data_IF_047652211468
#
_entry.id   IF_047652211468
#
_cell.length_a   1.000
_cell.length_b   1.000
_cell.length_c   1.000
_cell.angle_alpha   90.00
_cell.angle_beta   90.00
_cell.angle_gamma   90.00
#
_symmetry.space_group_name_H-M   'P 1'
#
loop_
_entity.id
_entity.type
_entity.pdbx_description
1 polymer ?
#
# COMPACT_ATOMS: atom_id res chain seq x y z
N UNK A 1 -29.48 7.17 49.76
CA UNK A 1 -28.42 6.42 48.98
C UNK A 1 -28.74 5.23 48.21
N UNK A 2 -29.25 5.28 47.06
CA UNK A 2 -29.02 4.20 46.07
C UNK A 2 -28.66 3.77 45.28
N UNK A 3 -27.17 3.24 44.84
CA UNK A 3 -26.79 2.67 44.03
C UNK A 3 -27.49 1.99 42.86
N UNK A 4 -27.54 2.79 41.74
CA UNK A 4 -28.22 2.15 40.52
C UNK A 4 -26.92 1.37 39.83
N UNK A 5 -27.21 -0.07 40.25
CA UNK A 5 -26.42 -1.00 39.03
C UNK A 5 -27.09 -0.76 37.61
N UNK A 6 -26.31 -0.03 36.76
CA UNK A 6 -25.91 -0.22 35.32
C UNK A 6 -25.82 -1.58 34.82
N UNK A 7 -26.44 -2.68 34.63
CA UNK A 7 -26.23 -3.71 34.11
C UNK A 7 -25.65 -3.76 32.86
N UNK A 8 -24.03 -4.06 33.10
CA UNK A 8 -23.31 -4.43 32.37
C UNK A 8 -23.97 -5.72 31.08
N UNK A 9 -24.61 -5.41 30.55
CA UNK A 9 -25.24 -5.77 29.50
C UNK A 9 -23.35 -6.47 28.35
N UNK A 10 -23.38 -7.92 28.75
CA UNK A 10 -22.17 -8.34 28.42
C UNK A 10 -22.32 -9.22 27.10
N UNK A 11 -22.63 -8.31 26.17
CA UNK A 11 -22.20 -8.29 24.36
C UNK A 11 -21.33 -9.32 24.39
N UNK A 12 -21.72 -11.05 24.50
CA UNK A 12 -21.28 -11.66 23.97
C UNK A 12 -22.25 -11.92 22.11
N UNK A 13 -20.90 -11.66 21.84
CA UNK A 13 -20.97 -12.64 20.57
C UNK A 13 -19.70 -12.79 19.23
N UNK A 14 -19.38 -13.65 19.06
CA UNK A 14 -18.07 -13.99 17.97
C UNK A 14 -16.83 -14.87 19.13
N UNK A 15 -17.01 -16.15 18.77
CA UNK A 15 -16.33 -17.16 19.56
C UNK A 15 -15.06 -16.71 19.43
N UNK A 16 -13.75 -17.67 20.07
CA UNK A 16 -12.31 -18.30 20.28
C UNK A 16 -11.95 -17.02 19.79
N UNK A 17 -11.27 -16.05 21.17
CA UNK A 17 -10.20 -15.20 21.98
C UNK A 17 -8.74 -16.50 21.70
N UNK A 18 -8.71 -17.41 20.21
CA UNK A 18 -7.31 -17.60 19.82
C UNK A 18 -7.29 -17.40 18.60
N UNK A 19 -6.22 -16.76 17.75
CA UNK A 19 -5.94 -17.23 16.71
C UNK A 19 -5.24 -18.63 16.91
N UNK A 20 -6.02 -19.41 16.86
CA UNK A 20 -4.92 -20.78 16.57
C UNK A 20 -3.58 -21.16 16.79
N UNK A 21 -2.75 -19.93 16.75
CA UNK A 21 -1.57 -20.13 15.77
C UNK A 21 -0.84 -18.66 16.71
N UNK A 22 -1.09 -18.13 17.58
CA UNK A 22 0.01 -17.13 18.61
C UNK A 22 0.09 -15.91 17.45
N UNK A 23 -0.59 -15.56 16.52
CA UNK A 23 -0.85 -14.66 15.15
C UNK A 23 -1.86 -12.84 15.76
N UNK A 24 -0.40 -12.14 15.40
CA UNK A 24 -0.94 -11.17 16.15
C UNK A 24 -1.45 -10.36 14.54
N UNK A 25 -1.62 -10.74 13.78
CA UNK A 25 -2.40 -10.87 12.36
C UNK A 25 -3.85 -11.60 11.77
N UNK A 26 -4.69 -11.10 11.82
CA UNK A 26 -5.78 -11.54 11.27
C UNK A 26 -5.77 -12.28 9.71
N UNK A 27 -6.03 -13.18 9.59
CA UNK A 27 -6.21 -13.18 7.75
C UNK A 27 -4.90 -12.84 6.83
N UNK A 28 -3.72 -13.31 7.29
CA UNK A 28 -2.51 -12.15 7.13
C UNK A 28 -2.51 -12.57 5.67
N UNK A 29 -2.84 -13.84 4.96
CA UNK A 29 -2.62 -14.35 3.83
C UNK A 29 -3.78 -13.66 2.97
N UNK A 30 -4.96 -13.50 3.45
CA UNK A 30 -5.70 -12.38 2.82
C UNK A 30 -5.54 -10.64 2.87
N UNK A 31 -4.59 -10.22 3.48
CA UNK A 31 -4.10 -9.00 3.72
C UNK A 31 -3.04 -9.10 2.42
N UNK A 32 -2.24 -9.60 2.29
CA UNK A 32 -0.60 -10.04 1.46
C UNK A 32 -1.64 -9.89 -0.13
N UNK A 33 -2.71 -10.22 -0.08
CA UNK A 33 -2.74 -10.31 -1.62
C UNK A 33 -4.23 -9.68 -2.32
N UNK A 34 -5.25 -8.77 -0.81
CA UNK A 34 -6.09 -8.00 -1.25
C UNK A 34 -6.24 -6.92 -0.66
N UNK A 35 -6.83 -5.73 -0.95
CA UNK A 35 -6.49 -4.17 -0.11
C UNK A 35 -7.27 -4.54 0.86
N UNK A 36 -5.75 -4.31 1.68
CA UNK A 36 -6.96 -4.78 3.64
C UNK A 36 -7.61 -3.59 4.09
N UNK A 37 -8.50 -3.02 4.47
CA UNK A 37 -9.34 -2.25 4.94
C UNK A 37 -10.01 -2.50 6.27
N UNK A 38 -9.62 -1.09 6.98
CA UNK A 38 -10.05 -1.20 8.65
C UNK A 38 -11.15 -0.46 8.63
N UNK A 39 -12.18 -0.27 9.57
CA UNK A 39 -13.24 0.21 10.29
C UNK A 39 -13.20 0.68 11.53
N UNK A 40 -12.82 1.70 11.81
CA UNK A 40 -12.42 2.55 12.90
C UNK A 40 -14.20 2.91 13.50
N UNK A 41 -14.76 2.44 14.68
CA UNK A 41 -15.88 3.54 15.00
C UNK A 41 -15.87 3.34 16.84
N UNK A 42 -16.74 3.86 17.53
CA UNK A 42 -17.20 3.74 18.49
C UNK A 42 -17.71 2.42 19.15
N UNK A 43 -17.82 1.93 20.62
CA UNK A 43 -18.61 0.94 20.95
C UNK A 43 -19.76 0.68 20.46
N UNK A 44 -20.59 2.21 20.33
CA UNK A 44 -22.14 2.37 20.07
C UNK A 44 -22.29 2.15 18.49
N UNK A 45 -21.69 2.24 17.65
CA UNK A 45 -21.35 2.39 16.44
C UNK A 45 -21.13 1.42 15.77
N UNK A 46 -20.95 0.21 16.57
CA UNK A 46 -20.48 -1.26 16.26
C UNK A 46 -21.14 -1.88 15.15
N UNK A 47 -22.56 -2.01 15.39
CA UNK A 47 -23.60 -2.35 14.38
C UNK A 47 -23.75 -1.97 13.23
N UNK A 48 -23.17 -0.64 12.73
CA UNK A 48 -23.06 0.15 11.76
C UNK A 48 -21.83 -0.38 10.97
N UNK A 49 -20.36 -0.27 11.73
CA UNK A 49 -19.42 -0.45 11.57
C UNK A 49 -19.44 -2.45 10.45
N UNK A 50 -19.98 -2.77 11.34
CA UNK A 50 -20.83 -4.72 10.74
C UNK A 50 -21.49 -4.53 9.56
N UNK A 51 -22.03 -3.58 9.48
CA UNK A 51 -23.40 -3.86 8.12
C UNK A 51 -22.42 -3.21 6.86
N UNK A 52 -21.22 -2.12 6.87
CA UNK A 52 -20.36 -1.54 6.33
C UNK A 52 -19.80 -2.86 5.62
N UNK A 53 -18.67 -3.84 6.64
CA UNK A 53 -18.22 -4.68 6.08
C UNK A 53 -18.56 -6.06 6.14
N UNK A 54 -20.04 -6.13 5.65
CA UNK A 54 -21.51 -6.96 5.20
C UNK A 54 -21.28 -6.76 3.41
N UNK A 55 -21.43 -5.33 3.21
CA UNK A 55 -21.81 -4.66 1.73
C UNK A 55 -20.51 -4.43 0.83
N UNK A 56 -19.11 -5.27 1.53
CA UNK A 56 -17.69 -5.36 1.07
C UNK A 56 -17.66 -6.77 0.49
N UNK A 57 -16.82 -6.33 -0.92
CA UNK A 57 -17.20 -7.92 -2.00
C UNK A 57 -15.82 -8.76 -1.12
N UNK A 58 -16.09 -9.71 -0.39
CA UNK A 58 -14.98 -10.62 0.23
C UNK A 58 -14.13 -11.34 -0.67
N UNK A 59 -14.87 -11.51 -1.89
CA UNK A 59 -13.69 -12.35 -2.71
C UNK A 59 -12.76 -10.90 -3.44
N UNK A 60 -12.52 -9.41 -2.99
CA UNK A 60 -11.72 -8.33 -3.75
C UNK A 60 -11.12 -7.79 -2.29
N UNK A 61 -11.96 -7.56 -1.04
CA UNK A 61 -11.27 -7.03 0.16
C UNK A 61 -11.08 -7.88 1.30
N UNK A 62 -10.15 -7.13 1.82
CA UNK A 62 -10.06 -8.13 3.26
C UNK A 62 -10.58 -6.90 4.59
N UNK A 63 -11.65 -6.94 5.22
CA UNK A 63 -11.93 -5.72 6.04
C UNK A 63 -12.22 -6.07 7.62
N UNK A 64 -11.89 -5.70 8.36
CA UNK A 64 -12.07 -5.80 9.88
C UNK A 64 -12.11 -4.50 10.06
N UNK A 65 -13.58 -4.84 11.49
CA UNK A 65 -13.98 -3.87 12.45
C UNK A 65 -13.20 -4.07 13.40
N UNK A 66 -13.11 -2.39 14.33
CA UNK A 66 -12.81 -2.57 15.81
C UNK A 66 -13.71 -3.64 16.49
N UNK A 67 -13.45 -4.57 16.98
CA UNK A 67 -13.57 -5.08 18.49
C UNK A 67 -11.73 -6.04 18.91
N UNK A 68 -11.94 -5.50 19.96
CA UNK A 68 -11.16 -5.49 20.05
C UNK A 68 -10.54 -6.69 21.01
N UNK A 69 -10.41 -7.82 21.15
CA UNK A 69 -9.66 -8.52 21.97
C UNK A 69 -7.80 -8.38 21.19
N UNK A 70 -7.78 -8.34 20.39
CA UNK A 70 -6.72 -8.01 19.66
C UNK A 70 -5.22 -7.36 20.23
N UNK A 71 -5.45 -6.82 21.44
CA UNK A 71 -5.16 -5.94 22.95
C UNK A 71 -4.60 -6.66 23.91
N UNK A 72 -2.58 -6.82 23.88
CA UNK A 72 -2.51 -7.33 25.07
C UNK A 72 -2.17 -9.07 24.89
N UNK A 73 -2.03 -9.24 23.72
CA UNK A 73 -1.64 -10.85 23.96
C UNK A 73 -0.20 -10.56 24.77
N UNK A 74 0.13 -11.75 25.51
CA UNK A 74 1.32 -11.74 25.78
C UNK A 74 2.22 -12.43 24.63
N UNK A 75 3.44 -11.56 24.69
CA UNK A 75 4.20 -12.23 23.10
C UNK A 75 5.00 -12.97 23.88
N UNK A 76 5.09 -14.44 23.01
CA UNK A 76 6.13 -15.72 23.37
C UNK A 76 7.03 -15.46 24.15
N UNK A 77 7.47 -14.27 24.37
CA UNK A 77 8.71 -13.66 25.61
C UNK A 77 8.81 -13.08 26.72
N UNK A 78 7.20 -12.89 26.90
CA UNK A 78 6.22 -12.25 27.90
C UNK A 78 6.24 -11.00 28.31
N UNK A 79 6.73 -10.25 27.03
CA UNK A 79 6.09 -8.90 27.21
C UNK A 79 5.06 -8.62 26.68
N UNK A 80 4.09 -7.17 26.89
CA UNK A 80 3.34 -6.87 26.48
C UNK A 80 3.61 -5.64 25.81
N UNK A 81 3.01 -5.53 24.58
CA UNK A 81 3.17 -3.62 23.85
C UNK A 81 1.96 -2.68 24.38
N UNK A 82 2.39 -1.99 24.54
CA UNK A 82 1.48 -0.89 25.19
C UNK A 82 0.62 -0.43 24.24
N UNK A 83 -0.73 0.21 24.36
CA UNK A 83 -2.13 0.51 23.44
C UNK A 83 -1.40 1.02 22.55
N UNK A 84 -0.69 2.26 22.63
CA UNK A 84 -0.30 2.64 21.69
C UNK A 84 1.06 2.43 20.53
N UNK A 85 1.37 1.40 20.79
CA UNK A 85 2.30 0.00 20.17
C UNK A 85 1.42 -0.53 19.19
N UNK A 86 0.49 -0.93 19.41
CA UNK A 86 -0.67 -1.57 19.50
C UNK A 86 -1.20 -1.01 17.99
N UNK A 87 -1.86 0.21 18.24
CA UNK A 87 -2.36 1.04 17.71
C UNK A 87 -1.68 1.21 16.33
N UNK A 88 0.07 2.08 16.52
CA UNK A 88 1.33 2.42 15.66
C UNK A 88 1.00 0.95 14.64
N UNK A 89 1.04 -0.21 15.26
CA UNK A 89 1.61 -1.24 14.61
C UNK A 89 0.20 -1.84 13.64
N UNK A 90 -1.01 -1.31 14.12
CA UNK A 90 -2.04 -1.69 13.65
C UNK A 90 -2.49 -0.90 12.13
N UNK A 91 -1.91 0.97 12.26
CA UNK A 91 -2.20 1.53 11.22
C UNK A 91 -0.26 0.75 10.10
N UNK A 92 0.08 0.40 10.53
CA UNK A 92 1.14 -0.45 9.75
C UNK A 92 0.70 -1.43 8.62
N UNK A 93 -0.62 -2.47 9.06
CA UNK A 93 -0.96 -3.51 8.02
C UNK A 93 -2.20 -3.37 7.32
N UNK A 94 -2.77 -1.96 7.45
CA UNK A 94 -3.87 -1.89 6.17
C UNK A 94 -3.61 -0.51 5.30
N UNK A 95 -4.26 -1.47 4.15
CA UNK A 95 -3.76 -0.12 3.20
C UNK A 95 -4.68 0.88 3.00
N UNK A 96 -5.76 0.97 3.51
CA UNK A 96 -7.13 1.63 3.64
C UNK A 96 -7.76 1.99 4.99
N UNK A 97 -8.24 3.02 5.73
CA UNK A 97 -9.26 2.75 6.85
C UNK A 97 -10.28 3.42 6.28
N UNK A 98 -11.39 3.27 7.18
CA UNK A 98 -12.84 3.95 7.05
C UNK A 98 -13.50 4.33 8.60
N UNK A 99 -13.02 5.58 9.13
CA UNK A 99 -14.09 5.49 10.36
C UNK A 99 -15.62 5.95 10.36
N UNK A 100 -15.93 5.92 11.34
CA UNK A 100 -17.67 6.45 11.74
C UNK A 100 -17.49 7.42 12.71
N UNK A 101 -18.05 8.72 11.85
CA UNK A 101 -18.68 9.93 13.15
C UNK A 101 -19.78 9.67 12.93
N UNK A 102 -19.89 9.70 14.15
CA UNK A 102 -21.59 9.35 14.58
C UNK A 102 -21.40 10.31 16.07
N UNK A 103 -22.36 10.43 16.58
CA UNK A 103 -23.10 11.67 17.51
C UNK A 103 -22.85 11.13 18.85
N UNK A 104 -21.56 10.12 19.40
CA UNK A 104 -21.73 9.53 20.41
C UNK A 104 -21.29 10.57 21.83
N UNK A 105 -20.50 11.65 21.73
CA UNK A 105 -19.85 12.47 22.61
C UNK A 105 -20.28 13.50 23.12
N UNK A 106 -20.70 13.88 24.38
CA UNK A 106 -21.48 15.06 24.54
C UNK A 106 -20.15 15.90 24.54
N UNK A 107 -20.39 17.35 23.81
CA UNK A 107 -19.08 18.22 23.82
C UNK A 107 -19.83 19.67 24.24
N UNK A 108 -18.90 20.38 25.74
CA UNK A 108 -19.33 21.42 25.67
C UNK A 108 -18.46 22.67 25.43
N UNK A 109 -18.69 23.34 24.36
CA UNK A 109 -17.87 23.98 23.73
C UNK A 109 -17.84 26.05 24.82
N UNK A 110 -16.86 25.85 25.58
CA UNK A 110 -16.65 27.00 26.35
C UNK A 110 -16.67 28.23 26.10
N UNK A 111 -15.69 27.96 24.51
CA UNK A 111 -15.56 29.49 23.62
C UNK A 111 -16.75 29.74 22.61
N UNK A 112 -17.86 29.28 22.72
CA UNK A 112 -19.34 29.21 22.35
C UNK A 112 -20.35 29.59 23.00
N UNK A 113 -20.49 30.68 24.08
CA UNK A 113 -21.24 31.25 24.70
C UNK A 113 -22.64 32.06 23.81
N UNK A 114 -23.78 31.08 24.04
CA UNK A 114 -25.07 31.26 23.34
C UNK A 114 -25.54 32.71 23.69
N UNK A 115 -25.42 33.65 22.44
CA UNK A 115 -25.01 35.07 22.65
C UNK A 115 -26.33 35.10 23.27
N UNK A 116 -26.29 36.20 24.39
CA UNK A 116 -27.37 36.66 25.33
C UNK A 116 -27.85 35.59 26.52
N UNK A 117 -26.96 34.61 26.81
CA UNK A 117 -27.00 33.55 27.84
C UNK A 117 -25.72 33.30 28.37
N UNK A 118 -25.33 33.00 30.07
CA UNK A 118 -24.44 32.62 30.47
C UNK A 118 -24.47 31.35 30.25
N UNK A 119 -25.05 30.49 29.03
CA UNK A 119 -24.89 28.79 29.08
C UNK A 119 -23.88 28.72 27.66
N UNK A 120 -23.67 27.70 28.29
CA UNK A 120 -22.64 27.11 27.27
C UNK A 120 -22.96 25.97 25.93
N UNK A 121 -22.73 26.42 25.17
CA UNK A 121 -23.46 25.60 23.80
C UNK A 121 -22.99 24.55 24.20
N UNK A 122 -24.07 23.40 24.38
CA UNK A 122 -23.73 22.04 24.09
C UNK A 122 -24.29 21.23 23.06
N UNK A 123 -23.31 20.51 22.53
CA UNK A 123 -23.51 20.13 21.06
C UNK A 123 -22.91 18.40 21.21
N UNK A 124 -23.61 17.21 20.37
CA UNK A 124 -22.99 16.10 20.19
C UNK A 124 -22.11 16.17 19.08
N UNK A 125 -21.13 15.09 19.36
CA UNK A 125 -19.76 14.92 18.51
C UNK A 125 -19.24 13.53 18.42
N UNK A 126 -18.21 13.49 17.92
CA UNK A 126 -17.67 11.96 18.02
C UNK A 126 -16.71 12.13 19.19
N UNK A 127 -16.44 10.74 19.72
CA UNK A 127 -15.66 10.66 20.70
C UNK A 127 -14.21 10.63 20.22
N UNK A 128 -13.76 11.26 21.42
CA UNK A 128 -12.28 11.57 21.11
C UNK A 128 -11.75 10.65 20.67
N UNK A 129 -11.20 9.32 21.30
CA UNK A 129 -10.62 7.93 21.08
C UNK A 129 -10.73 7.55 19.12
N UNK A 130 -11.84 7.88 18.56
CA UNK A 130 -11.91 7.38 17.33
C UNK A 130 -11.51 8.73 16.50
N UNK A 131 -11.34 9.71 16.90
CA UNK A 131 -10.64 10.99 16.27
C UNK A 131 -8.95 10.79 16.24
N UNK A 132 -8.74 10.69 17.52
CA UNK A 132 -7.41 10.04 17.62
C UNK A 132 -6.82 8.97 16.77
N UNK A 133 -7.41 8.11 16.52
CA UNK A 133 -7.14 7.10 15.83
C UNK A 133 -7.44 7.35 14.39
N UNK A 134 -8.22 7.79 14.14
CA UNK A 134 -8.59 8.90 12.66
C UNK A 134 -7.14 9.13 12.68
N UNK A 135 -6.47 10.46 12.85
CA UNK A 135 -5.90 11.42 12.96
C UNK A 135 -4.54 10.34 12.93
N UNK A 136 -4.19 9.12 13.23
CA UNK A 136 -3.12 7.89 13.62
C UNK A 136 -3.04 7.47 11.96
N UNK A 137 -4.07 6.90 11.83
CA UNK A 137 -4.65 6.63 10.11
C UNK A 137 -4.42 7.80 9.06
N UNK A 138 -4.77 8.52 9.68
CA UNK A 138 -4.42 10.39 7.99
C UNK A 138 -3.15 10.34 8.67
N UNK A 139 -2.26 10.58 9.31
CA UNK A 139 -1.04 10.80 9.30
C UNK A 139 -0.10 9.44 8.60
N UNK A 140 -0.49 8.07 8.67
CA UNK A 140 0.44 7.07 8.58
C UNK A 140 0.05 6.79 6.96
N UNK A 141 -1.42 6.84 6.31
CA UNK A 141 -1.91 6.16 5.31
C UNK A 141 -1.84 7.22 4.46
N UNK A 142 -2.30 8.94 4.74
CA UNK A 142 -2.73 9.99 4.04
C UNK A 142 -4.03 9.96 3.79
N UNK A 143 -4.51 10.84 3.21
CA UNK A 143 -5.94 11.52 3.28
C UNK A 143 -6.59 10.67 2.50
N UNK A 144 -6.18 10.27 1.12
CA UNK A 144 -6.73 9.43 0.21
C UNK A 144 -6.77 7.84 0.30
N UNK A 145 -6.84 7.54 1.82
CA UNK A 145 -6.71 6.24 1.83
C UNK A 145 -7.22 6.35 3.40
N UNK A 146 -7.89 7.61 3.89
CA UNK A 146 -8.28 7.62 5.39
C UNK A 146 -9.88 8.32 5.29
N UNK A 147 -11.44 7.59 5.24
CA UNK A 147 -12.03 7.52 4.83
C UNK A 147 -12.84 8.17 5.90
N UNK A 148 -13.95 8.88 6.16
CA UNK A 148 -14.77 9.43 7.23
C UNK A 148 -16.26 9.20 6.37
N UNK A 149 -16.92 7.89 7.23
CA UNK A 149 -18.35 7.97 6.68
C UNK A 149 -18.81 9.14 8.32
N UNK A 150 -19.83 8.95 7.56
CA UNK A 150 -20.25 10.59 9.16
C UNK A 150 -21.70 10.38 8.86
N UNK A 151 -22.51 10.39 10.15
CA UNK A 151 -24.37 10.28 10.16
C UNK A 151 -24.13 11.73 9.76
N UNK A 152 -25.37 11.87 9.04
CA UNK A 152 -25.91 12.88 7.98
C UNK A 152 -26.39 13.98 9.37
N UNK A 153 -25.98 13.87 10.59
CA UNK A 153 -27.22 15.62 11.30
C UNK A 153 -26.31 16.23 11.08
N UNK A 154 -26.72 17.45 12.05
CA UNK A 154 -26.48 18.80 11.97
C UNK A 154 -24.98 19.05 13.07
N UNK A 155 -25.31 18.00 14.17
CA UNK A 155 -24.04 17.78 15.34
C UNK A 155 -22.90 17.57 14.72
N UNK A 156 -23.17 16.21 13.83
CA UNK A 156 -21.55 15.66 13.27
C UNK A 156 -21.38 16.61 12.07
N UNK A 157 -22.22 17.31 11.39
CA UNK A 157 -21.59 18.55 10.27
C UNK A 157 -21.20 19.31 11.25
N UNK A 158 -21.31 20.27 12.27
CA UNK A 158 -20.74 21.15 13.17
C UNK A 158 -19.22 20.85 13.44
N UNK A 159 -19.29 19.36 14.19
CA UNK A 159 -17.96 18.92 14.51
C UNK A 159 -17.24 18.46 13.41
N UNK A 160 -17.50 17.81 12.26
CA UNK A 160 -16.34 18.12 11.69
C UNK A 160 -16.10 19.18 10.89
N UNK A 161 -17.14 20.25 10.79
CA UNK A 161 -16.19 21.66 10.20
C UNK A 161 -15.42 22.58 11.50
N UNK A 162 -15.92 22.34 12.73
CA UNK A 162 -15.11 22.90 13.77
C UNK A 162 -13.95 22.16 13.86
N UNK A 163 -13.56 20.72 13.87
CA UNK A 163 -13.05 19.77 14.39
C UNK A 163 -11.36 20.04 12.69
N UNK A 164 -11.99 19.92 11.79
CA UNK A 164 -11.12 20.81 10.71
C UNK A 164 -11.25 22.28 10.09
N UNK A 165 -11.66 22.94 10.72
CA UNK A 165 -11.89 24.38 10.90
C UNK A 165 -10.05 25.13 9.78
N UNK A 166 -9.37 24.60 10.31
CA UNK A 166 -8.34 25.18 9.22
C UNK A 166 -7.77 24.60 7.77
N UNK A 167 -8.45 23.45 7.68
CA UNK A 167 -8.84 22.71 6.64
C UNK A 167 -10.24 22.42 5.63
N UNK A 168 -11.17 23.33 5.94
CA UNK A 168 -12.56 23.42 5.69
C UNK A 168 -12.02 23.25 3.65
N UNK A 169 -11.19 24.04 3.43
CA UNK A 169 -10.57 23.76 1.94
C UNK A 169 -10.19 22.45 1.01
N UNK A 170 -9.65 21.37 2.06
CA UNK A 170 -9.48 19.93 2.14
C UNK A 170 -10.58 18.76 2.38
N UNK A 171 -11.51 19.54 2.70
CA UNK A 171 -12.50 18.68 3.42
C UNK A 171 -13.70 18.65 1.83
N UNK A 172 -13.89 17.38 1.02
CA UNK A 172 -14.50 16.82 0.02
C UNK A 172 -16.10 16.74 0.48
N UNK A 173 -16.84 18.21 0.74
CA UNK A 173 -17.81 18.07 0.67
C UNK A 173 -18.75 18.97 -0.38
N UNK A 174 -20.24 18.72 -0.80
CA UNK A 174 -20.92 19.89 -1.41
C UNK A 174 -21.09 21.02 -0.80
N UNK A 175 -20.21 22.05 0.02
CA UNK A 175 -20.14 22.66 1.05
C UNK A 175 -19.27 23.78 0.38
N UNK A 176 -18.55 23.09 0.03
CA UNK A 176 -17.03 24.64 -0.91
C UNK A 176 -16.67 23.93 -2.07
N UNK A 177 -17.33 24.60 -3.28
CA UNK A 177 -16.93 24.44 -4.57
C UNK A 177 -15.49 25.65 -5.03
N UNK A 178 -14.38 25.54 -3.96
CA UNK A 178 -13.73 26.34 -4.26
C UNK A 178 -12.18 25.50 -4.75
N UNK A 179 -12.09 26.16 -6.21
CA UNK A 179 -11.12 25.29 -6.84
C UNK A 179 -9.80 25.30 -6.74
N UNK A 180 -9.73 24.83 -5.46
CA UNK A 180 -8.37 24.49 -4.50
C UNK A 180 -7.29 23.75 -5.20
N UNK A 181 -6.15 23.74 -5.36
CA UNK A 181 -5.20 22.73 -5.91
C UNK A 181 -5.28 21.22 -4.92
N UNK A 182 -5.87 20.15 -5.81
CA UNK A 182 -5.71 19.17 -4.98
C UNK A 182 -5.31 18.06 -4.24
N UNK A 183 -4.41 18.55 -3.78
CA UNK A 183 -3.27 17.48 -3.39
C UNK A 183 -3.54 16.67 -1.98
N UNK A 184 -4.36 16.92 -1.30
CA UNK A 184 -4.60 16.81 0.29
C UNK A 184 -6.30 17.20 0.12
N UNK A 185 -6.87 16.33 0.15
CA UNK A 185 -8.71 15.95 -0.15
C UNK A 185 -9.13 15.03 0.72
N UNK A 186 -9.48 15.48 2.27
CA UNK A 186 -10.02 14.31 3.08
C UNK A 186 -11.60 14.20 2.17
N UNK A 187 -11.84 12.35 2.52
CA UNK A 187 -13.15 11.47 1.87
C UNK A 187 -13.92 11.79 2.73
N UNK A 188 -14.92 12.61 2.98
CA UNK A 188 -15.92 12.60 3.78
C UNK A 188 -17.35 11.69 3.17
N UNK A 189 -18.25 11.01 3.67
CA UNK A 189 -19.68 10.86 3.20
C UNK A 189 -20.51 10.50 3.80
N UNK A 190 -21.46 11.64 3.46
CA UNK A 190 -22.59 11.16 4.72
C UNK A 190 -23.22 10.19 4.23
N UNK A 191 -23.38 9.22 5.25
CA UNK A 191 -24.81 8.44 5.66
C UNK A 191 -26.09 8.96 6.19
N UNK A 192 -27.20 8.38 5.98
CA UNK A 192 -28.26 8.68 6.28
C UNK A 192 -29.00 7.71 7.77
N UNK A 193 -29.58 8.24 8.75
CA UNK A 193 -30.28 7.32 9.71
C UNK A 193 -30.96 8.21 11.07
N UNK A 194 -31.61 7.73 11.81
CA UNK A 194 -31.97 8.19 13.10
C UNK A 194 -31.53 7.82 14.47
N UNK A 195 -29.61 8.19 14.35
CA UNK A 195 -29.18 7.53 15.21
C UNK A 195 -28.94 8.64 16.36
N UNK A 196 -29.38 9.31 16.31
CA UNK A 196 -29.80 10.31 17.93
C UNK A 196 -30.90 9.38 18.85
N UNK A 197 -31.84 9.25 17.91
CA UNK A 197 -33.19 8.48 18.42
C UNK A 197 -32.37 7.22 18.89
N UNK A 198 -32.26 6.87 18.13
CA UNK A 198 -31.43 5.29 18.67
C UNK A 198 -30.83 5.20 19.59
N UNK A 199 -29.89 6.29 19.92
CA UNK A 199 -29.00 5.86 21.31
C UNK A 199 -30.35 6.49 22.23
N UNK A 200 -31.10 7.61 22.30
CA UNK A 200 -31.65 7.81 23.21
C UNK A 200 -32.69 7.12 23.64
N UNK A 201 -33.02 5.97 22.20
CA UNK A 201 -33.68 4.65 23.36
C UNK A 201 -33.19 3.63 23.06
N UNK A 202 -32.28 3.75 24.18
CA UNK A 202 -30.69 2.58 24.54
C UNK A 202 -31.00 1.50 23.11
N UNK A 203 -30.70 1.78 22.21
CA UNK A 203 -30.29 0.50 21.09
C UNK A 203 -31.78 0.17 20.69
N UNK A 204 -33.17 0.27 21.19
CA UNK A 204 -34.44 -0.31 20.89
C UNK A 204 -34.78 -0.48 19.96
N UNK A 205 -34.89 0.80 18.83
CA UNK A 205 -35.71 1.36 18.07
C UNK A 205 -34.83 1.03 16.87
N UNK A 206 -35.25 0.89 14.99
CA UNK A 206 -34.49 0.38 14.58
C UNK A 206 -34.35 1.27 13.35
N UNK A 207 -33.79 2.25 13.71
CA UNK A 207 -33.08 3.49 12.43
C UNK A 207 -31.93 4.14 12.57
N UNK A 208 -31.08 3.72 13.36
CA UNK A 208 -29.91 4.50 13.36
C UNK A 208 -29.45 4.61 11.88
N UNK A 209 -29.26 3.97 11.15
CA UNK A 209 -29.14 4.39 9.86
C UNK A 209 -29.99 3.55 8.31
N UNK A 210 -29.82 4.31 6.97
CA UNK A 210 -30.44 3.88 6.03
C UNK A 210 -29.95 2.41 5.22
N UNK A 211 -30.20 1.68 5.56
CA UNK A 211 -29.33 0.68 4.53
C UNK A 211 -29.22 0.81 3.12
N UNK A 212 -30.09 1.23 2.25
CA UNK A 212 -29.79 1.05 0.89
C UNK A 212 -28.95 2.15 0.60
N UNK A 213 -28.81 3.23 1.55
CA UNK A 213 -28.24 4.72 1.28
C UNK A 213 -26.69 3.78 1.52
N UNK A 214 -26.50 3.44 2.65
CA UNK A 214 -25.19 2.83 3.34
C UNK A 214 -24.35 2.13 2.41
N UNK A 215 -25.91 1.29 1.80
CA UNK A 215 -24.98 -0.15 0.80
C UNK A 215 -24.33 0.88 -0.46
N UNK A 216 -25.13 1.85 -1.20
CA UNK A 216 -24.92 2.68 -2.33
C UNK A 216 -23.44 2.99 -2.22
N UNK A 217 -23.21 3.59 -0.79
CA UNK A 217 -21.97 4.67 -0.38
C UNK A 217 -20.88 3.28 -0.32
N UNK A 218 -20.98 2.16 0.28
CA UNK A 218 -19.96 1.16 -0.18
C UNK A 218 -19.50 0.51 -1.68
N UNK A 219 -20.47 1.04 -1.82
CA UNK A 219 -20.32 0.26 -3.64
C UNK A 219 -19.44 1.23 -4.25
N UNK A 220 -19.78 2.61 -3.70
CA UNK A 220 -19.11 3.71 -4.68
C UNK A 220 -17.46 3.82 -3.62
N UNK A 221 -17.61 3.45 -2.84
CA UNK A 221 -16.34 3.56 -2.24
C UNK A 221 -15.32 2.53 -2.55
N UNK A 222 -15.76 1.03 -2.76
CA UNK A 222 -15.66 -0.12 -3.60
C UNK A 222 -14.62 0.36 -4.66
N UNK A 223 -15.43 0.61 -5.70
CA UNK A 223 -15.03 1.24 -6.68
C UNK A 223 -13.82 2.06 -6.67
N UNK A 224 -13.83 2.92 -5.74
CA UNK A 224 -12.47 4.24 -5.38
C UNK A 224 -11.37 3.63 -4.57
N UNK A 225 -11.44 2.64 -4.36
CA UNK A 225 -10.66 1.71 -3.15
C UNK A 225 -9.38 1.17 -4.24
N UNK A 226 -10.54 0.72 -5.13
CA UNK A 226 -9.68 -0.50 -6.47
C UNK A 226 -9.09 0.57 -7.51
N UNK A 227 -9.76 1.85 -7.46
CA UNK A 227 -8.50 2.90 -8.51
C UNK A 227 -7.60 3.30 -7.76
N UNK A 228 -7.88 3.92 -6.15
CA UNK A 228 -6.94 4.45 -5.56
C UNK A 228 -5.34 3.67 -5.23
N UNK A 229 -5.75 2.20 -5.30
CA UNK A 229 -4.99 1.27 -5.11
C UNK A 229 -3.72 1.03 -5.53
N UNK A 230 -4.27 1.39 -7.17
CA UNK A 230 -3.41 1.68 -8.83
C UNK A 230 -2.73 3.49 -8.60
N UNK A 231 -3.13 4.22 -7.92
CA UNK A 231 -1.99 5.67 -8.04
C UNK A 231 -0.71 5.57 -7.00
N UNK A 232 0.32 5.59 -7.34
CA UNK A 232 1.68 5.98 -7.18
C UNK A 232 1.42 7.18 -6.50
N UNK A 233 1.52 6.16 -4.61
CA UNK A 233 1.88 7.34 -3.52
C UNK A 233 3.20 7.71 -3.33
N UNK A 234 3.60 9.05 -2.53
CA UNK A 234 4.50 9.20 -1.89
C UNK A 234 4.54 8.50 -0.44
N UNK A 235 4.64 7.34 -0.33
CA UNK A 235 4.63 6.99 1.27
C UNK A 235 5.93 7.57 1.75
N UNK A 236 5.83 7.20 3.52
CA UNK A 236 6.65 7.02 3.76
C UNK A 236 7.70 5.95 3.98
N UNK A 237 7.21 4.97 3.33
CA UNK A 237 8.02 3.96 2.95
C UNK A 237 8.93 3.80 1.94
N UNK A 238 10.37 3.82 2.28
CA UNK A 238 11.40 3.90 1.36
C UNK A 238 11.50 3.13 -0.27
N UNK A 239 10.44 2.34 -0.46
CA UNK A 239 10.46 1.58 -1.98
C UNK A 239 10.11 2.56 -2.70
N UNK A 240 9.60 3.51 -2.77
CA UNK A 240 9.79 5.25 -3.61
C UNK A 240 10.72 5.26 -4.26
N UNK A 241 11.67 6.04 -3.25
CA UNK A 241 13.01 6.55 -2.89
C UNK A 241 13.84 5.31 -3.65
N UNK A 242 13.74 4.24 -3.38
CA UNK A 242 14.56 2.66 -3.56
C UNK A 242 14.20 2.93 -5.24
N UNK A 243 13.45 2.49 -5.54
CA UNK A 243 12.62 2.45 -7.28
C UNK A 243 13.49 3.22 -8.20
N UNK A 244 13.43 4.82 -7.66
CA UNK A 244 13.90 6.10 -8.21
C UNK A 244 15.10 6.15 -8.26
N UNK A 245 15.83 5.13 -7.20
CA UNK A 245 17.01 5.45 -6.62
C UNK A 245 17.90 4.36 -7.93
N UNK A 246 16.96 3.03 -7.93
CA UNK A 246 17.01 1.99 -9.04
C UNK A 246 16.97 2.13 -10.40
N UNK A 247 15.90 2.67 -10.79
CA UNK A 247 15.74 3.52 -11.83
C UNK A 247 16.70 4.25 -12.63
N UNK A 248 17.15 5.47 -11.75
CA UNK A 248 18.15 6.32 -12.47
C UNK A 248 19.99 5.99 -12.18
N UNK A 249 20.00 5.10 -11.51
CA UNK A 249 21.45 4.29 -10.75
C UNK A 249 21.89 3.54 -12.20
N UNK A 250 20.81 2.43 -12.61
CA UNK A 250 21.02 1.58 -13.75
C UNK A 250 20.39 1.70 -14.46
N UNK A 251 18.75 1.46 -14.63
CA UNK A 251 18.34 1.36 -15.73
C UNK A 251 18.48 2.54 -16.81
N UNK A 252 18.09 3.71 -16.49
CA UNK A 252 18.00 4.87 -17.34
C UNK A 252 19.58 4.70 -18.06
N UNK A 253 20.73 4.07 -16.97
CA UNK A 253 21.95 4.36 -18.06
C UNK A 253 21.93 3.09 -18.67
N UNK A 254 21.31 2.16 -18.71
CA UNK A 254 21.22 1.20 -19.43
C UNK A 254 20.59 1.41 -20.44
N UNK A 255 19.82 2.24 -20.75
CA UNK A 255 18.42 2.35 -21.51
C UNK A 255 19.39 3.63 -22.60
N UNK A 256 19.61 4.38 -21.85
CA UNK A 256 20.50 5.44 -22.53
C UNK A 256 21.76 4.77 -23.15
N UNK A 257 22.61 3.99 -22.82
CA UNK A 257 23.98 3.13 -23.39
C UNK A 257 23.36 2.26 -24.89
N UNK A 258 22.01 1.70 -24.35
CA UNK A 258 21.32 0.93 -25.86
C UNK A 258 20.37 2.16 -26.43
N UNK A 259 20.26 3.09 -26.38
CA UNK A 259 19.69 3.90 -27.30
C UNK A 259 20.94 4.46 -28.22
N UNK A 260 21.89 4.81 -27.57
CA UNK A 260 23.41 5.17 -28.65
C UNK A 260 23.40 3.63 -29.13
N UNK A 261 23.63 3.03 -28.64
CA UNK A 261 24.24 2.08 -29.79
C UNK A 261 22.87 1.46 -31.07
N UNK A 262 21.51 1.72 -30.67
CA UNK A 262 21.10 0.68 -31.44
C UNK A 262 20.54 2.50 -32.70
N UNK A 263 20.30 3.70 -32.10
CA UNK A 263 20.13 4.53 -33.34
C UNK A 263 21.34 5.61 -33.96
N UNK A 264 22.70 5.18 -33.27
CA UNK A 264 23.99 5.69 -34.02
C UNK A 264 24.77 4.76 -34.40
N UNK A 265 24.59 4.96 -35.56
CA UNK A 265 25.93 4.20 -36.49
C UNK A 265 27.18 4.21 -35.54
N UNK A 266 27.17 3.86 -34.41
CA UNK A 266 28.72 3.77 -33.19
C UNK A 266 29.49 3.05 -33.90
N UNK A 267 30.21 3.80 -34.32
CA UNK A 267 31.99 3.54 -34.95
C UNK A 267 32.31 2.75 -33.23
N UNK A 268 32.00 0.97 -33.35
CA UNK A 268 31.97 0.08 -32.34
C UNK A 268 34.01 -0.13 -32.39
N UNK A 269 34.62 0.46 -33.17
CA UNK A 269 36.07 0.46 -33.12
C UNK A 269 36.70 1.30 -31.83
N UNK A 270 35.98 2.28 -31.07
CA UNK A 270 36.30 2.90 -29.92
C UNK A 270 35.98 2.33 -28.93
N UNK A 271 35.20 1.44 -28.86
CA UNK A 271 34.91 0.76 -27.67
C UNK A 271 36.09 -0.47 -27.53
N UNK A 272 36.24 -0.57 -25.82
CA UNK A 272 37.00 -1.55 -25.04
C UNK A 272 36.26 -2.76 -25.87
N UNK A 273 37.36 -3.94 -25.77
CA UNK A 273 36.74 -5.43 -25.84
C UNK A 273 35.53 -5.80 -25.79
N UNK A 274 35.67 -5.81 -24.46
CA UNK A 274 34.58 -6.82 -23.77
C UNK A 274 32.89 -5.61 -24.13
N UNK A 275 33.40 -4.48 -23.90
CA UNK A 275 32.26 -4.17 -24.90
C UNK A 275 31.79 -3.69 -25.86
N UNK A 276 32.50 -4.20 -27.02
CA UNK A 276 32.54 -4.71 -28.56
C UNK A 276 31.94 -5.53 -28.84
N UNK A 277 32.32 -6.63 -27.81
CA UNK A 277 31.35 -8.07 -28.00
C UNK A 277 30.32 -8.14 -27.90
N UNK A 278 29.74 -7.39 -26.77
CA UNK A 278 28.24 -7.24 -26.38
C UNK A 278 27.70 -6.33 -27.29
N UNK A 279 28.20 -5.32 -27.28
CA UNK A 279 27.46 -4.85 -28.08
C UNK A 279 27.08 -5.26 -29.93
N UNK A 280 28.24 -5.46 -30.20
CA UNK A 280 28.42 -6.28 -31.96
C UNK A 280 27.36 -7.42 -31.36
N UNK A 281 27.04 -8.50 -30.54
CA UNK A 281 26.20 -9.42 -30.15
C UNK A 281 24.83 -8.47 -30.29
N UNK A 282 24.54 -7.70 -29.49
CA UNK A 282 23.32 -6.93 -29.38
C UNK A 282 22.84 -6.25 -30.73
N UNK A 283 23.21 -5.84 -31.50
CA UNK A 283 23.69 -5.39 -32.98
C UNK A 283 22.96 -6.46 -33.78
N UNK A 284 23.07 -7.43 -33.70
CA UNK A 284 22.83 -8.83 -34.44
C UNK A 284 21.69 -9.78 -34.27
N UNK A 285 20.85 -8.76 -33.06
CA UNK A 285 19.73 -9.94 -32.49
C UNK A 285 18.37 -9.06 -32.91
N UNK A 286 17.28 -10.36 -33.22
CA UNK A 286 16.12 -9.35 -33.80
C UNK A 286 15.56 -8.77 -32.51
N UNK A 287 15.52 -9.63 -31.27
CA UNK A 287 15.07 -9.02 -30.10
C UNK A 287 16.03 -8.82 -28.59
N UNK A 288 15.58 -7.72 -28.44
CA UNK A 288 17.07 -7.72 -26.79
C UNK A 288 15.61 -7.69 -25.82
N UNK A 289 15.63 -8.36 -25.02
CA UNK A 289 14.79 -8.29 -23.69
C UNK A 289 15.59 -8.01 -22.08
N UNK A 290 15.64 -7.10 -21.81
CA UNK A 290 15.71 -6.99 -20.17
C UNK A 290 14.63 -6.98 -19.71
N UNK A 291 14.98 -8.25 -18.56
CA UNK A 291 14.23 -8.70 -17.56
C UNK A 291 14.72 -8.35 -16.24
N UNK A 292 13.78 -7.50 -15.42
CA UNK A 292 13.75 -7.08 -14.40
C UNK A 292 13.34 -8.21 -13.06
N UNK A 293 13.81 -8.79 -12.70
CA UNK A 293 13.35 -10.17 -12.06
C UNK A 293 12.90 -9.80 -10.22
N UNK A 294 11.63 -10.25 -9.98
CA UNK A 294 10.61 -9.63 -9.00
C UNK A 294 10.83 -10.93 -8.36
N UNK A 295 11.62 -10.79 -6.82
CA UNK A 295 11.59 -11.75 -6.34
C UNK A 295 10.45 -11.91 -5.67
N UNK A 296 9.99 -13.57 -4.94
CA UNK A 296 8.65 -13.95 -4.32
C UNK A 296 8.51 -13.37 -2.87
N UNK A 297 9.74 -13.20 -2.10
CA UNK A 297 10.03 -12.53 -1.00
C UNK A 297 10.93 -11.65 -1.37
N UNK A 298 11.06 -10.18 -0.47
CA UNK A 298 11.98 -9.54 -0.67
C UNK A 298 13.14 -9.42 -0.20
N UNK A 299 12.97 -11.23 0.41
CA UNK A 299 14.55 -11.44 1.49
C UNK A 299 15.56 -12.44 0.24
N UNK A 300 14.71 -12.86 -0.49
CA UNK A 300 15.15 -13.70 -1.92
C UNK A 300 16.16 -12.71 -2.69
N UNK A 301 16.12 -11.72 -2.49
CA UNK A 301 16.75 -10.27 -3.79
C UNK A 301 17.71 -10.24 -3.50
N UNK A 302 18.74 -10.85 -3.04
CA UNK A 302 19.99 -11.57 -2.42
C UNK A 302 21.42 -11.37 -3.80
N UNK A 303 22.65 -10.81 -3.61
CA UNK A 303 23.31 -10.82 -4.94
C UNK A 303 23.87 -12.56 -4.85
N UNK A 304 23.87 -13.42 -3.68
CA UNK A 304 24.03 -14.53 -4.01
C UNK A 304 23.39 -15.73 -4.50
N UNK A 305 22.05 -14.89 -4.80
CA UNK A 305 20.71 -15.34 -5.95
C UNK A 305 21.24 -15.29 -6.96
N UNK A 306 21.80 -14.76 -7.76
CA UNK A 306 22.85 -14.58 -9.03
C UNK A 306 23.84 -15.33 -9.20
N UNK A 307 24.73 -15.38 -8.16
CA UNK A 307 25.59 -16.56 -8.33
C UNK A 307 25.39 -17.96 -8.50
N UNK A 308 24.53 -18.48 -7.96
CA UNK A 308 23.79 -19.89 -8.22
C UNK A 308 23.69 -20.08 -9.63
N UNK A 309 23.43 -19.11 -10.27
CA UNK A 309 23.20 -19.07 -11.54
C UNK A 309 24.10 -18.93 -12.88
N UNK A 310 25.35 -18.18 -12.57
CA UNK A 310 26.46 -18.15 -12.89
C UNK A 310 27.36 -19.21 -12.84
N UNK A 311 27.51 -19.65 -11.44
CA UNK A 311 27.81 -21.16 -11.07
C UNK A 311 27.53 -22.41 -12.16
N UNK A 312 26.18 -22.19 -12.49
CA UNK A 312 25.37 -23.43 -13.24
C UNK A 312 25.95 -22.89 -14.23
N UNK A 313 26.62 -21.71 -14.94
CA UNK A 313 26.62 -21.73 -16.50
C UNK A 313 25.40 -20.79 -17.01
N UNK A 314 24.36 -20.99 -16.19
CA UNK A 314 23.37 -19.79 -17.18
C UNK A 314 23.43 -18.60 -17.48
N UNK A 315 23.92 -17.95 -16.70
CA UNK A 315 24.15 -16.14 -16.89
C UNK A 315 26.02 -15.91 -16.83
N UNK A 316 26.18 -15.14 -18.22
CA UNK A 316 27.15 -14.42 -18.01
C UNK A 316 27.39 -12.89 -17.68
N UNK A 317 28.22 -12.75 -16.58
CA UNK A 317 28.47 -10.90 -16.86
C UNK A 317 28.79 -10.69 -18.22
N UNK A 318 28.24 -9.62 -18.32
CA UNK A 318 29.23 -8.66 -19.56
C UNK A 318 29.16 -6.59 -18.73
N UNK A 319 30.23 -6.31 -19.42
CA UNK A 319 29.91 -5.02 -19.43
C UNK A 319 29.92 -4.16 -20.48
N UNK A 320 28.74 -3.87 -20.64
CA UNK A 320 28.17 -2.31 -21.85
C UNK A 320 28.87 -1.19 -21.50
N UNK A 321 29.36 -0.40 -21.97
CA UNK A 321 29.98 0.84 -22.62
C UNK A 321 28.98 1.85 -21.96
N UNK A 322 28.75 2.65 -21.71
CA UNK A 322 28.36 3.68 -21.86
C UNK A 322 29.51 5.10 -22.04
N UNK A 323 28.35 6.55 -22.68
CA UNK A 323 28.95 7.17 -23.28
C UNK A 323 29.93 8.46 -22.24
N UNK A 324 29.15 8.59 -20.88
CA UNK A 324 29.55 9.03 -19.60
C UNK A 324 29.69 8.19 -18.66
N UNK A 325 30.31 8.34 -17.97
CA UNK A 325 30.28 7.54 -16.58
C UNK A 325 31.09 6.16 -16.66
N UNK A 326 30.90 5.11 -15.37
CA UNK A 326 31.32 4.39 -15.42
C UNK A 326 30.24 2.96 -16.04
N UNK A 327 31.30 2.03 -17.21
CA UNK A 327 30.23 0.91 -17.71
C UNK A 327 29.29 -0.06 -16.73
N UNK A 328 28.43 -0.47 -17.50
CA UNK A 328 27.05 -1.01 -16.51
C UNK A 328 27.46 -2.29 -16.74
N UNK A 329 27.36 -3.00 -15.97
CA UNK A 329 27.64 -4.87 -15.70
C UNK A 329 26.00 -5.05 -15.77
N UNK A 330 25.77 -6.08 -16.86
CA UNK A 330 25.24 -6.63 -17.24
C UNK A 330 24.76 -8.14 -16.86
N UNK A 331 24.07 -8.81 -17.14
CA UNK A 331 23.88 -10.61 -17.07
C UNK A 331 22.99 -10.92 -18.38
N UNK A 332 23.85 -11.41 -18.76
CA UNK A 332 22.94 -12.12 -20.12
C UNK A 332 22.94 -13.18 -19.84
N UNK A 333 21.78 -14.16 -20.63
CA UNK A 333 21.05 -15.38 -20.39
C UNK A 333 22.42 -16.29 -21.47
N UNK A 334 22.82 -17.26 -21.38
CA UNK A 334 23.97 -17.97 -22.44
C UNK A 334 22.84 -18.92 -23.44
N UNK A 335 21.72 -19.00 -23.73
CA UNK A 335 21.04 -19.03 -25.09
C UNK A 335 21.40 -18.06 -25.79
N UNK A 336 21.20 -16.68 -25.21
CA UNK A 336 20.97 -16.08 -26.24
C UNK A 336 22.67 -15.14 -26.62
N UNK A 337 23.69 -15.97 -26.03
CA UNK A 337 24.99 -15.76 -27.19
C UNK A 337 25.06 -16.27 -28.25
N UNK A 338 24.52 -17.19 -28.57
CA UNK A 338 24.90 -17.96 -29.82
C UNK A 338 24.41 -17.34 -30.97
N UNK A 339 25.06 -16.95 -31.92
CA UNK A 339 25.60 -16.52 -33.08
C UNK A 339 24.03 -17.13 -33.48
N UNK A 340 23.39 -17.67 -34.20
CA UNK A 340 21.32 -18.62 -34.17
C UNK A 340 20.64 -18.05 -33.46
N UNK A 341 20.82 -17.27 -32.41
CA UNK A 341 19.77 -16.94 -31.32
C UNK A 341 19.06 -16.03 -32.23
N UNK A 342 18.05 -15.33 -32.61
CA UNK A 342 17.40 -14.67 -33.04
C UNK A 342 16.83 -13.80 -31.43
N UNK A 343 17.19 -14.02 -30.59
CA UNK A 343 16.96 -13.57 -29.13
C UNK A 343 17.92 -13.03 -28.05
N UNK A 344 18.28 -12.16 -27.46
CA UNK A 344 19.24 -11.63 -25.94
C UNK A 344 18.08 -11.73 -25.36
N UNK A 345 18.65 -12.25 -24.17
CA UNK A 345 17.87 -12.11 -22.80
C UNK A 345 18.79 -11.71 -21.57
N UNK A 346 18.99 -10.41 -21.18
CA UNK A 346 19.46 -9.71 -20.08
C UNK A 346 18.74 -9.35 -18.76
N UNK A 347 19.18 -9.95 -17.83
CA UNK A 347 18.48 -10.21 -16.22
C UNK A 347 19.30 -9.03 -15.41
N UNK A 348 18.63 -8.46 -14.50
CA UNK A 348 19.16 -8.18 -13.30
C UNK A 348 18.31 -8.34 -11.92
N UNK A 349 18.68 -8.58 -11.03
CA UNK A 349 17.69 -8.42 -9.61
C UNK A 349 18.22 -6.77 -8.50
N UNK A 350 16.84 -6.79 -8.59
CA UNK A 350 16.94 -4.95 -8.30
C UNK A 350 16.72 -5.28 -6.46
N UNK A 351 18.42 -5.19 -5.97
CA UNK A 351 18.74 -5.62 -4.72
C UNK A 351 18.76 -4.67 -3.95
N UNK A 352 18.41 -3.38 -4.59
CA UNK A 352 18.50 -2.00 -3.83
C UNK A 352 17.26 -2.71 -2.79
N UNK A 353 16.39 -3.19 -2.71
CA UNK A 353 14.77 -3.23 -2.43
C UNK A 353 14.91 -4.04 -0.92
N UNK A 354 16.47 -4.70 -1.08
CA UNK A 354 16.90 -5.36 0.06
C UNK A 354 17.11 -4.60 1.37
N UNK A 355 17.41 -3.31 1.41
CA UNK A 355 17.43 -2.27 2.14
C UNK A 355 16.57 -1.65 2.90
N UNK A 356 14.99 -2.25 2.56
CA UNK A 356 13.63 -2.19 3.10
C UNK A 356 13.62 -2.66 4.25
N UNK A 357 14.33 -4.02 3.77
CA UNK A 357 13.91 -5.35 5.11
C UNK A 357 14.27 -4.95 6.22
N UNK A 358 16.36 -4.85 6.27
CA UNK A 358 16.58 -4.40 7.79
C UNK A 358 15.79 -3.11 8.50
N UNK A 359 15.39 -1.66 7.63
CA UNK A 359 14.08 -1.08 7.75
C UNK A 359 13.31 -1.78 9.01
N UNK A 360 12.60 -2.79 8.05
CA UNK A 360 11.32 -2.92 8.73
C UNK A 360 11.72 -4.06 9.90
N UNK A 361 12.84 -4.51 9.42
CA UNK A 361 13.47 -5.28 11.18
C UNK A 361 13.45 -4.00 12.30
N UNK A 362 14.18 -3.40 12.37
CA UNK A 362 14.47 -2.06 13.21
C UNK A 362 12.69 -1.51 13.48
N UNK A 363 12.04 -1.19 12.82
CA UNK A 363 10.60 -1.18 13.48
C UNK A 363 9.77 -1.71 13.57
N UNK A 364 9.60 -3.06 13.76
CA UNK A 364 8.75 -3.94 14.44
C UNK A 364 9.70 -5.06 14.44
N UNK A 365 9.53 -5.68 15.43
CA UNK A 365 9.89 -7.02 15.63
C UNK A 365 8.97 -8.10 15.64
N UNK A 366 7.60 -7.89 15.20
CA UNK A 366 6.66 -9.31 15.26
C UNK A 366 6.87 -9.50 13.67
N UNK A 367 6.87 -11.00 13.69
CA UNK A 367 7.14 -12.12 12.45
C UNK A 367 5.87 -11.34 11.16
N UNK A 368 5.05 -11.30 11.46
CA UNK A 368 3.48 -11.47 10.51
C UNK A 368 3.50 -10.13 10.28
N UNK A 369 3.73 -8.75 10.79
CA UNK A 369 3.34 -7.45 10.53
C UNK A 369 4.59 -6.91 9.59
N UNK A 370 6.17 -8.08 9.90
CA UNK A 370 7.01 -7.24 9.39
C UNK A 370 7.00 -7.94 7.57
N UNK A 371 6.36 -9.20 7.92
CA UNK A 371 6.58 -9.89 6.67
C UNK A 371 4.52 -9.32 5.69
N UNK A 372 4.11 -8.32 6.20
CA UNK A 372 2.74 -8.06 5.47
C UNK A 372 3.64 -6.61 4.91
N UNK A 373 4.63 -5.87 6.15
CA UNK A 373 5.19 -4.80 5.72
C UNK A 373 6.10 -4.61 4.28
N UNK A 374 6.72 -5.91 4.45
CA UNK A 374 7.54 -6.54 3.09
C UNK A 374 6.92 -6.23 1.62
N UNK A 375 5.87 -7.27 2.15
CA UNK A 375 4.59 -7.64 0.78
C UNK A 375 4.71 -6.45 0.18
N UNK A 376 3.66 -4.95 0.96
CA UNK A 376 3.45 -4.35 0.63
C UNK A 376 4.76 -3.01 -0.22
N UNK A 377 5.88 -3.21 0.45
CA UNK A 377 7.20 -3.01 0.26
C UNK A 377 7.34 -3.27 -1.52
N UNK A 378 7.30 -4.06 -1.75
CA UNK A 378 7.48 -5.14 -2.84
C UNK A 378 6.20 -4.50 -4.18
N UNK A 379 5.11 -4.28 -3.50
CA UNK A 379 3.63 -4.47 -4.84
C UNK A 379 4.17 -2.54 -4.77
N UNK A 380 4.61 -1.82 -3.79
CA UNK A 380 4.75 -0.95 -4.02
C UNK A 380 5.72 -0.02 -5.31
N UNK A 381 7.44 -0.63 -5.22
CA UNK A 381 8.09 -0.73 -5.80
C UNK A 381 7.92 -1.42 -6.90
N UNK A 382 7.44 -2.24 -7.09
CA UNK A 382 6.44 -2.66 -8.64
C UNK A 382 5.82 -1.81 -9.41
N UNK A 383 4.78 -1.26 -8.42
CA UNK A 383 3.87 -0.06 -9.29
C UNK A 383 4.88 1.52 -9.64
N UNK A 384 5.65 1.66 -8.39
CA UNK A 384 6.49 3.14 -9.11
C UNK A 384 7.17 2.50 -10.10
N UNK A 385 7.68 1.66 -10.11
CA UNK A 385 8.91 1.19 -11.42
C UNK A 385 8.09 1.24 -12.44
N UNK A 386 6.63 0.56 -12.29
CA UNK A 386 5.78 0.59 -13.59
C UNK A 386 5.31 1.68 -14.28
N UNK A 387 5.22 2.88 -12.99
CA UNK A 387 4.62 3.99 -13.42
C UNK A 387 5.94 5.31 -13.96
N UNK A 388 7.52 4.48 -13.59
CA UNK A 388 8.42 5.30 -13.96
C UNK A 388 9.32 5.11 -15.29
N UNK A 389 8.68 3.58 -15.57
CA UNK A 389 8.54 3.03 -16.90
C UNK A 389 7.98 3.49 -17.99
N UNK A 390 6.75 3.54 -18.01
CA UNK A 390 5.33 4.07 -18.59
C UNK A 390 5.61 5.35 -19.19
N UNK A 391 6.40 6.21 -18.25
CA UNK A 391 6.69 7.40 -18.48
C UNK A 391 7.98 8.10 -19.11
N UNK A 392 8.82 7.10 -18.96
CA UNK A 392 10.44 7.26 -19.46
C UNK A 392 10.40 6.58 -21.09
N UNK A 393 9.36 5.34 -21.40
CA UNK A 393 9.36 4.45 -22.46
C UNK A 393 10.08 3.12 -22.25
N UNK A 394 9.89 2.26 -22.49
CA UNK A 394 10.02 0.96 -22.07
C UNK A 394 10.65 0.07 -23.52
N UNK A 395 10.48 0.76 -24.92
CA UNK A 395 10.97 0.14 -25.72
C UNK A 395 12.13 1.13 -26.75
N UNK A 396 12.59 0.36 -27.53
CA UNK A 396 13.65 1.12 -28.60
C UNK A 396 13.48 0.36 -29.74
N UNK A 397 13.42 0.87 -31.12
CA UNK A 397 13.48 -0.25 -32.22
C UNK A 397 14.63 0.59 -32.97
N UNK A 398 15.50 -0.49 -33.91
CA UNK A 398 16.00 -0.16 -35.10
C UNK A 398 15.67 -0.81 -36.00
N UNK A 399 15.84 -0.72 -37.45
CA UNK A 399 15.14 -1.25 -38.57
C UNK A 399 15.44 -2.88 -38.48
N UNK A 400 16.64 -3.34 -37.82
CA UNK A 400 16.56 -4.96 -38.06
C UNK A 400 16.13 -5.26 -36.30
N UNK A 401 16.64 -4.64 -35.25
CA UNK A 401 16.52 -5.15 -33.59
C UNK A 401 15.57 -4.37 -32.68
N UNK A 402 14.38 -5.10 -31.96
CA UNK A 402 14.12 -4.33 -30.79
C UNK A 402 14.19 -4.44 -29.44
N UNK A 403 14.66 -3.63 -28.63
CA UNK A 403 14.87 -4.02 -27.60
C UNK A 403 13.44 -3.50 -26.33
N UNK A 404 13.27 -4.45 -25.18
CA UNK A 404 11.86 -4.43 -23.94
C UNK A 404 12.62 -4.30 -22.89
N UNK A 405 11.94 -3.62 -21.76
CA UNK A 405 11.84 -3.56 -20.50
C UNK A 405 10.52 -4.38 -20.40
N UNK A 406 11.06 -5.86 -19.43
CA UNK A 406 9.86 -6.71 -18.97
C UNK A 406 9.97 -7.17 -17.47
N UNK A 407 9.25 -7.23 -16.24
CA UNK A 407 8.91 -7.67 -15.11
C UNK A 407 9.00 -9.42 -15.63
N UNK A 408 9.68 -10.27 -14.83
CA UNK A 408 9.82 -11.56 -15.02
C UNK A 408 9.72 -12.16 -13.36
N UNK A 409 8.47 -13.22 -13.17
CA UNK A 409 8.71 -13.82 -11.48
C UNK A 409 9.88 -14.68 -11.47
N UNK A 410 10.41 -14.54 -10.17
CA UNK A 410 11.99 -15.76 -9.77
C UNK A 410 11.63 -16.90 -10.50
N UNK A 411 10.23 -17.12 -9.85
CA UNK A 411 9.43 -18.62 -10.33
C UNK A 411 9.36 -19.21 -11.39
N UNK A 412 9.55 -18.35 -12.19
CA UNK A 412 9.69 -18.42 -13.79
C UNK A 412 11.12 -17.93 -14.19
N UNK A 413 11.75 -17.09 -13.99
CA UNK A 413 13.21 -16.89 -14.31
C UNK A 413 13.96 -18.71 -13.93
N UNK A 414 13.40 -19.18 -12.24
CA UNK A 414 14.44 -20.37 -12.29
C UNK A 414 13.85 -21.70 -13.18
N UNK A 415 12.51 -21.59 -13.60
CA UNK A 415 11.66 -22.54 -14.56
C UNK A 415 12.43 -22.78 -16.12
N UNK A 416 13.05 -20.90 -16.07
CA UNK A 416 13.79 -21.04 -17.46
C UNK A 416 15.30 -21.70 -17.61
N UNK A 417 15.65 -21.18 -16.12
CA UNK A 417 17.08 -21.53 -15.75
C UNK A 417 17.07 -23.45 -15.91
N UNK A 418 16.50 -23.84 -15.00
CA UNK A 418 16.25 -25.13 -15.13
C UNK A 418 16.14 -26.08 -16.13
N UNK A 419 15.30 -25.46 -17.18
CA UNK A 419 15.28 -26.00 -18.95
C UNK A 419 16.59 -26.15 -19.74
N UNK A 420 17.17 -25.23 -19.43
CA UNK A 420 18.59 -24.93 -19.98
C UNK A 420 19.53 -25.24 -19.73
N UNK A 421 19.80 -25.60 -18.21
CA UNK A 421 20.69 -27.34 -17.45
C UNK A 421 20.27 -28.11 -18.06
N UNK A 422 19.25 -28.56 -17.76
CA UNK A 422 18.61 -30.09 -18.50
C UNK A 422 19.02 -30.35 -20.42
N UNK A 423 19.15 -29.16 -20.73
CA UNK A 423 19.17 -29.12 -22.13
C UNK A 423 20.94 -29.20 -22.49
N UNK A 424 21.63 -29.04 -21.59
CA UNK A 424 23.04 -29.22 -21.92
C UNK A 424 23.32 -30.71 -21.81
#
# INVERSE_FOLDING_TARGET
MQKNSRTLDKFHDGDTLNSPEGRLVKNLRAKKQKPSIFIGCSSEAHHIAREIQSFFNKSLFEVDTWKMSIFGGMHKDGTTLTISEHLKNFTDIYDFAIFLFVPDEEIQTKTRIIAGTQKVAESKGVKHNVIFEFGMFLGRLGAKRSIVLYHNGQEVRDFIELFFTDLKDDIGSPINDTKITNSFKLELYPFEGEYVDYINAEGTKEHSFNNDNLKKIVTDLQKKILKTQNEVDISFLPSTSLAFGYYNNFIKRLYEALKVLLKSNTDLKKLETDNRDISELILKKKEVIFYIIIPKKISEAKYNSIDKFKDKGFLVDKSLGVQKGRPVTIYVGKNGLSQTSEKLEIYDFPTTITSSIDAIKMVNKDKDIRELLAEKEKRNFIKVMESILAKNGTKIKNKNTIFRIEFIDLAKFKRQAEIWVTKQ
#
